data_IF_761254605032
#
_entry.id   IF_761254605032
#
_cell.length_a   1.000
_cell.length_b   1.000
_cell.length_c   1.000
_cell.angle_alpha   90.00
_cell.angle_beta   90.00
_cell.angle_gamma   90.00
#
_symmetry.space_group_name_H-M   'P 1'
#
loop_
_entity.id
_entity.type
_entity.pdbx_description
1 polymer ?
#
# COMPACT_ATOMS: atom_id res chain seq x y z
N UNK A 1 -23.78 -1.21 2.27
CA UNK A 1 -22.70 -0.98 2.88
C UNK A 1 -22.05 -0.49 1.57
N UNK A 2 -21.36 0.80 1.74
CA UNK A 2 -20.64 1.29 0.39
C UNK A 2 -19.32 1.04 0.38
N UNK A 3 -18.12 1.15 -0.48
CA UNK A 3 -16.77 0.73 -0.49
C UNK A 3 -15.89 0.65 0.46
N UNK A 4 -16.00 1.97 1.30
CA UNK A 4 -15.20 2.22 2.30
C UNK A 4 -15.19 1.48 3.52
N UNK A 5 -17.13 1.69 3.63
CA UNK A 5 -16.94 1.32 5.42
C UNK A 5 -16.41 -0.74 5.14
N UNK A 6 -16.49 -1.46 3.96
CA UNK A 6 -16.34 -2.47 3.73
C UNK A 6 -14.69 -2.76 3.64
N UNK A 7 -13.94 -2.00 3.08
CA UNK A 7 -12.66 -1.95 3.15
C UNK A 7 -12.25 -1.07 4.96
N UNK A 8 -12.90 -0.73 5.51
CA UNK A 8 -12.59 -0.25 7.23
C UNK A 8 -12.63 -1.54 7.64
N UNK A 9 -13.97 -2.50 7.21
CA UNK A 9 -14.61 -3.40 8.60
C UNK A 9 -12.82 -4.50 8.23
N UNK A 10 -12.46 -4.60 7.14
CA UNK A 10 -11.47 -5.39 6.73
C UNK A 10 -9.68 -5.32 7.38
N UNK A 11 -10.11 -3.96 6.38
CA UNK A 11 -8.48 -3.42 7.05
C UNK A 11 -8.02 -3.13 8.56
N UNK A 12 -8.99 -2.57 8.77
CA UNK A 12 -8.27 -1.86 10.28
C UNK A 12 -7.52 -2.79 11.37
N UNK A 13 -8.25 -3.80 11.12
CA UNK A 13 -7.62 -5.63 12.08
C UNK A 13 -6.39 -5.53 11.29
N UNK A 14 -5.61 -5.35 10.30
CA UNK A 14 -4.35 -5.30 9.67
C UNK A 14 -2.99 -4.55 9.86
N UNK A 15 -2.20 -5.18 9.98
CA UNK A 15 -0.34 -4.67 10.67
C UNK A 15 0.18 -4.49 9.43
N UNK A 16 -0.61 -4.48 8.08
CA UNK A 16 -0.30 -3.74 7.05
C UNK A 16 -0.52 -2.44 6.83
N UNK A 17 0.12 -1.16 6.22
CA UNK A 17 -0.54 -0.35 6.08
C UNK A 17 -1.84 -0.40 4.93
N UNK A 18 -2.76 0.31 5.10
CA UNK A 18 -3.50 0.40 3.44
C UNK A 18 -4.59 1.52 3.37
N UNK A 19 -4.43 2.05 2.43
CA UNK A 19 -4.91 3.24 2.37
C UNK A 19 -6.13 2.59 0.65
N UNK A 20 -6.97 3.77 0.65
CA UNK A 20 -7.91 4.00 -0.55
C UNK A 20 -7.67 4.55 -1.53
N UNK A 21 -7.89 5.27 -2.53
CA UNK A 21 -7.82 6.17 -2.87
C UNK A 21 -9.19 6.20 -4.14
N UNK A 22 -9.18 7.49 -4.68
CA UNK A 22 -9.77 7.96 -6.01
C UNK A 22 -9.37 7.46 -6.75
N UNK A 23 -9.72 7.75 -8.25
CA UNK A 23 -9.35 7.47 -9.53
C UNK A 23 -9.12 8.36 -10.31
N UNK A 24 -8.58 9.79 -9.82
CA UNK A 24 -8.35 11.07 -10.18
C UNK A 24 -7.00 11.08 -10.88
N UNK A 25 -5.98 10.54 -12.01
CA UNK A 25 -5.13 10.68 -11.84
C UNK A 25 -4.20 11.80 -12.51
N UNK A 26 -4.94 13.16 -12.57
CA UNK A 26 -4.72 14.69 -12.77
C UNK A 26 -3.76 15.01 -11.95
N UNK A 27 -3.08 15.51 -12.20
CA UNK A 27 -2.07 16.12 -10.58
C UNK A 27 -2.87 16.93 -9.88
N UNK A 28 -2.62 16.88 -8.33
CA UNK A 28 -1.36 16.32 -8.15
C UNK A 28 -1.41 14.43 -8.16
N UNK A 29 -2.80 14.02 -8.48
CA UNK A 29 -2.56 12.43 -8.46
C UNK A 29 -3.69 12.34 -7.36
N UNK A 30 -4.12 10.86 -7.38
CA UNK A 30 -5.17 10.38 -6.72
C UNK A 30 -5.50 10.73 -5.10
N UNK A 31 -6.70 11.42 -4.59
CA UNK A 31 -6.77 11.48 -3.29
C UNK A 31 -7.32 10.63 -2.58
N UNK A 32 -6.35 10.33 -1.20
CA UNK A 32 -6.93 9.47 0.15
C UNK A 32 -8.35 9.55 0.72
N UNK A 33 -8.89 8.39 0.37
CA UNK A 33 -10.22 8.64 0.95
C UNK A 33 -10.49 7.73 2.37
N UNK A 34 -9.43 7.07 2.53
CA UNK A 34 -9.57 6.09 3.56
C UNK A 34 -7.82 5.99 4.27
N UNK A 35 -7.32 5.43 5.18
CA UNK A 35 -6.31 4.98 5.94
C UNK A 35 -6.60 4.01 7.15
N UNK A 36 -5.96 3.40 6.83
CA UNK A 36 -5.83 2.13 8.30
C UNK A 36 -4.56 2.83 9.68
N UNK A 37 -5.08 2.53 10.53
CA UNK A 37 -4.14 2.96 11.48
C UNK A 37 -2.31 2.29 11.46
N UNK A 38 -2.65 1.16 10.28
CA UNK A 38 -1.18 0.81 10.20
C UNK A 38 -0.50 1.73 9.53
N UNK A 39 -1.09 2.15 8.81
CA UNK A 39 -0.60 3.43 7.40
C UNK A 39 -0.15 4.83 8.28
N UNK A 40 -1.08 4.83 9.50
CA UNK A 40 -1.14 6.26 10.07
C UNK A 40 0.03 5.69 11.11
N UNK A 41 0.29 4.91 11.41
CA UNK A 41 1.81 5.15 12.73
C UNK A 41 2.65 4.50 12.00
N UNK A 42 3.06 4.09 10.47
CA UNK A 42 4.36 3.78 9.79
C UNK A 42 4.74 5.46 8.87
N UNK A 43 3.44 5.91 8.61
CA UNK A 43 3.97 7.36 7.90
C UNK A 43 3.95 8.64 9.22
N UNK A 44 3.01 8.17 10.53
CA UNK A 44 3.51 9.22 11.04
C UNK A 44 2.60 10.49 11.63
N UNK A 45 1.55 10.50 10.09
CA UNK A 45 0.46 11.45 9.99
C UNK A 45 -0.74 11.09 10.53
N UNK A 46 -1.61 12.09 10.82
CA UNK A 46 -2.71 11.87 11.51
C UNK A 46 -3.68 11.92 10.85
N UNK A 47 -4.91 10.86 11.14
CA UNK A 47 -5.94 10.83 9.65
C UNK A 47 -6.35 12.04 9.54
N UNK A 48 -6.61 13.01 10.18
CA UNK A 48 -7.11 14.46 9.34
C UNK A 48 -6.25 15.14 8.89
N UNK A 49 -4.87 14.49 8.92
CA UNK A 49 -3.69 15.29 8.07
C UNK A 49 -3.63 14.50 6.20
N UNK A 50 -4.09 13.07 6.15
CA UNK A 50 -4.11 12.41 5.43
C UNK A 50 -5.28 12.20 4.46
N UNK A 51 -6.31 12.38 4.92
CA UNK A 51 -7.76 12.23 4.12
C UNK A 51 -7.67 13.29 3.26
N UNK A 52 -8.25 13.44 1.96
CA UNK A 52 -8.37 14.03 1.01
C UNK A 52 -6.73 14.47 0.12
N UNK A 53 -5.58 14.23 0.84
CA UNK A 53 -4.42 14.51 0.08
C UNK A 53 -4.12 13.22 -0.49
N UNK A 54 -3.24 13.60 -1.37
CA UNK A 54 -2.62 12.52 -2.22
C UNK A 54 -1.40 12.38 -1.76
N UNK A 55 -1.60 10.61 -1.95
CA UNK A 55 -0.25 9.66 -1.10
C UNK A 55 0.99 10.46 -1.83
N UNK A 56 1.36 11.06 -2.53
CA UNK A 56 2.57 12.11 -3.25
C UNK A 56 3.35 12.90 -2.04
N UNK A 57 2.32 12.88 -1.00
CA UNK A 57 2.70 13.71 0.15
C UNK A 57 3.93 12.68 0.70
N UNK A 58 3.65 11.92 1.00
CA UNK A 58 4.70 10.85 1.50
C UNK A 58 6.07 11.09 0.50
N UNK A 59 6.09 11.72 -0.49
CA UNK A 59 7.27 11.84 -1.53
C UNK A 59 8.23 12.73 -1.19
N UNK A 60 9.53 12.81 -1.55
CA UNK A 60 10.70 13.35 -0.80
C UNK A 60 11.99 13.88 -1.71
N UNK A 61 13.12 13.90 -1.13
CA UNK A 61 14.33 14.30 -2.04
C UNK A 61 14.49 13.15 -2.62
N UNK A 62 15.06 11.80 -1.89
CA UNK A 62 15.29 10.66 -1.93
C UNK A 62 14.07 9.91 -2.96
N UNK A 63 13.05 10.15 -3.36
CA UNK A 63 12.18 9.26 -3.94
C UNK A 63 12.39 9.04 -5.04
N UNK A 64 12.77 8.00 -5.48
CA UNK A 64 12.80 7.73 -7.36
C UNK A 64 11.93 8.14 -8.68
N UNK A 65 12.45 9.37 -9.19
CA UNK A 65 11.66 9.88 -10.39
C UNK A 65 10.99 9.01 -11.21
N UNK A 66 12.08 7.93 -11.54
CA UNK A 66 11.62 6.53 -12.09
C UNK A 66 10.75 5.65 -11.73
N UNK A 67 11.02 5.56 -10.68
CA UNK A 67 10.01 4.78 -9.68
C UNK A 67 8.99 5.11 -9.59
N UNK A 68 8.46 6.21 -9.35
CA UNK A 68 7.43 7.48 -9.40
C UNK A 68 6.46 7.37 -10.48
N UNK A 69 6.87 7.20 -11.85
CA UNK A 69 6.83 7.09 -13.12
C UNK A 69 6.45 5.87 -13.48
N UNK A 70 6.93 5.04 -13.05
CA UNK A 70 6.75 3.15 -13.12
C UNK A 70 5.40 3.26 -12.12
N UNK A 71 5.35 3.99 -11.35
CA UNK A 71 3.45 3.99 -10.46
C UNK A 71 2.48 4.66 -11.54
N UNK A 72 3.06 5.53 -11.94
CA UNK A 72 1.48 6.63 -12.78
C UNK A 72 1.37 5.60 -14.26
N UNK A 73 2.69 5.11 -14.44
CA UNK A 73 2.52 3.86 -15.77
C UNK A 73 1.39 3.10 -15.54
N UNK A 74 1.56 2.49 -14.48
CA UNK A 74 0.74 1.14 -13.97
C UNK A 74 -0.64 1.35 -13.59
N UNK A 75 -0.90 2.58 -12.93
CA UNK A 75 -2.12 3.10 -12.82
C UNK A 75 -3.01 3.59 -14.19
N UNK A 76 -2.14 4.32 -14.79
CA UNK A 76 -2.99 4.45 -15.97
C UNK A 76 -3.25 3.47 -16.83
N UNK A 77 -2.36 2.49 -16.58
CA UNK A 77 -2.45 0.90 -17.38
C UNK A 77 -3.73 0.17 -17.06
N UNK A 78 -2.75 -1.11 -16.39
CA UNK A 78 -3.87 -2.46 -15.61
C UNK A 78 -4.50 -2.30 -14.06
N UNK A 79 -3.50 -0.85 -13.75
CA UNK A 79 -3.99 -0.66 -12.36
C UNK A 79 -3.35 -1.10 -10.77
N UNK A 80 -2.14 -1.74 -12.00
CA UNK A 80 -1.55 -2.84 -11.16
C UNK A 80 0.11 -2.44 -10.44
N UNK A 81 0.54 -2.47 -9.76
CA UNK A 81 1.85 -2.14 -9.42
C UNK A 81 2.50 -2.39 -7.98
N UNK A 82 3.58 -3.29 -8.18
CA UNK A 82 4.52 -4.04 -7.27
C UNK A 82 5.59 -3.17 -7.14
N UNK A 83 6.30 -2.82 -6.34
CA UNK A 83 7.46 -2.50 -6.16
C UNK A 83 7.73 -1.69 -5.00
N UNK A 84 8.92 -1.13 -5.04
CA UNK A 84 9.76 -0.11 -3.67
C UNK A 84 9.95 1.25 -4.41
N UNK A 85 9.35 2.13 -3.26
CA UNK A 85 9.88 3.50 -3.31
C UNK A 85 10.35 4.07 -1.26
N UNK A 86 11.32 5.55 -1.71
CA UNK A 86 11.75 6.01 -0.49
C UNK A 86 10.09 6.94 -0.30
N UNK A 87 10.00 6.23 0.82
CA UNK A 87 8.71 7.70 1.51
C UNK A 87 9.54 8.57 2.77
N UNK A 88 8.73 9.14 3.15
CA UNK A 88 9.02 10.15 3.92
C UNK A 88 7.94 10.33 5.40
N UNK A 89 8.28 10.13 6.58
CA UNK A 89 7.24 10.00 7.81
C UNK A 89 6.78 11.88 7.75
N UNK A 90 5.91 12.02 8.69
CA UNK A 90 5.72 13.14 9.17
C UNK A 90 7.33 14.15 9.51
N UNK A 91 7.80 13.39 10.00
CA UNK A 91 9.13 14.33 10.77
C UNK A 91 10.10 14.16 9.88
N UNK A 92 10.00 14.02 8.98
CA UNK A 92 11.14 13.92 7.81
C UNK A 92 11.85 13.03 7.45
N UNK A 93 11.78 11.59 8.37
CA UNK A 93 12.42 10.40 8.41
C UNK A 93 12.31 9.70 7.22
N UNK A 94 12.95 9.37 6.07
CA UNK A 94 13.26 8.50 5.02
C UNK A 94 12.52 7.00 5.51
N UNK A 95 11.84 6.51 4.92
CA UNK A 95 11.98 5.03 4.94
C UNK A 95 11.58 3.69 3.77
N UNK A 96 12.43 2.35 3.18
CA UNK A 96 11.90 2.30 2.15
C UNK A 96 9.90 1.74 2.08
N UNK A 97 9.40 1.93 1.59
CA UNK A 97 8.23 1.37 1.52
C UNK A 97 8.25 0.64 0.26
N UNK A 98 7.78 -0.51 0.55
CA UNK A 98 7.32 -1.44 -0.18
C UNK A 98 5.61 -1.34 -0.27
N UNK A 99 5.62 -1.42 -2.23
CA UNK A 99 4.01 -1.20 -2.54
C UNK A 99 3.36 -2.34 -3.29
N UNK A 100 1.88 -2.74 -2.76
CA UNK A 100 1.35 -3.40 -3.93
C UNK A 100 -0.02 -2.55 -4.12
N UNK A 101 -0.10 -1.76 -5.30
CA UNK A 101 -1.51 -0.96 -5.62
C UNK A 101 -2.22 -2.16 -6.27
N UNK A 102 -3.50 -2.20 -6.32
CA UNK A 102 -4.49 -2.66 -7.42
C UNK A 102 -5.71 -1.82 -7.34
N UNK A 103 -6.36 -2.08 -8.51
CA UNK A 103 -7.52 -1.47 -8.86
C UNK A 103 -8.76 -2.34 -8.11
N UNK A 104 -9.72 -1.36 -7.68
CA UNK A 104 -11.19 -1.95 -7.52
C UNK A 104 -12.21 -2.06 -8.20
N UNK A 105 -12.75 -2.93 -8.45
CA UNK A 105 -13.60 -2.89 -9.58
C UNK A 105 -15.15 -2.40 -9.19
N UNK A 106 -16.28 -2.05 -9.41
CA UNK A 106 -17.67 -1.78 -9.19
C UNK A 106 -18.32 -3.45 -9.89
N UNK A 107 -19.48 -3.58 -9.41
CA UNK A 107 -20.40 -4.75 -9.91
C UNK A 107 -20.47 -4.70 -11.46
N UNK A 108 -20.85 -3.16 -11.85
CA UNK A 108 -20.57 -2.74 -13.54
C UNK A 108 -19.27 -2.98 -14.12
N UNK A 109 -18.25 -3.46 -13.53
CA UNK A 109 -17.08 -3.20 -14.45
C UNK A 109 -16.37 -2.03 -14.39
N UNK A 110 -17.16 -1.01 -13.94
CA UNK A 110 -16.16 0.26 -13.62
C UNK A 110 -14.99 0.40 -12.61
N UNK A 111 -13.62 1.05 -12.79
CA UNK A 111 -12.78 1.37 -12.02
C UNK A 111 -13.67 2.59 -10.79
N UNK A 112 -13.40 1.82 -9.36
CA UNK A 112 -14.10 2.96 -8.64
C UNK A 112 -13.52 3.50 -7.36
N UNK A 113 -12.02 2.23 -7.84
CA UNK A 113 -10.97 3.31 -6.50
C UNK A 113 -9.59 2.39 -6.71
N UNK A 114 -8.55 2.80 -6.20
CA UNK A 114 -7.47 2.22 -6.01
C UNK A 114 -7.40 1.43 -4.46
N UNK A 115 -6.78 0.99 -3.96
CA UNK A 115 -6.09 0.24 -2.83
C UNK A 115 -4.52 0.08 -2.56
N UNK A 116 -3.82 0.25 -2.01
CA UNK A 116 -2.99 -0.03 -1.79
C UNK A 116 -2.33 -0.56 -0.13
N UNK A 117 -1.91 -1.29 -0.61
CA UNK A 117 -1.23 -2.19 0.72
C UNK A 117 0.57 -1.76 1.12
N UNK A 118 0.71 -1.13 1.97
CA UNK A 118 2.38 -0.56 2.85
C UNK A 118 2.76 -1.48 3.45
N UNK A 119 4.16 -1.86 2.95
CA UNK A 119 5.32 -1.94 4.08
C UNK A 119 6.64 -1.34 4.22
N UNK A 120 7.08 -0.87 5.69
CA UNK A 120 8.35 -0.49 5.69
C UNK A 120 9.17 -1.96 5.43
N UNK A 121 10.14 -1.60 4.48
CA UNK A 121 11.34 -2.91 4.78
C UNK A 121 12.43 -2.44 5.72
N UNK A 122 12.30 -3.00 6.82
CA UNK A 122 13.01 -3.33 7.86
C UNK A 122 14.36 -4.23 7.61
N UNK A 123 15.92 -3.08 7.07
CA UNK A 123 17.41 -3.91 7.47
C UNK A 123 17.06 -4.48 8.25
N UNK A 124 17.30 -5.52 8.43
CA UNK A 124 18.51 -6.46 9.39
C UNK A 124 19.60 -6.17 9.45
N UNK A 125 20.43 -5.60 10.24
CA UNK A 125 21.47 -5.73 10.24
C UNK A 125 22.36 -7.53 10.64
N UNK A 126 22.72 -8.28 10.19
CA UNK A 126 23.03 -9.31 10.03
C UNK A 126 23.77 -9.47 8.66
N UNK A 127 25.05 -10.64 8.86
CA UNK A 127 26.69 -10.81 8.05
C UNK A 127 25.45 -10.86 6.57
N UNK A 128 26.67 -10.67 5.73
CA UNK A 128 26.54 -11.02 4.71
C UNK A 128 26.51 -11.90 4.05
N UNK A 129 25.41 -13.06 3.55
CA UNK A 129 25.25 -14.35 2.90
C UNK A 129 25.75 -13.84 1.44
N UNK A 130 26.90 -14.81 1.13
CA UNK A 130 27.42 -15.08 -0.56
C UNK A 130 26.39 -15.42 -1.01
N UNK A 131 25.97 -14.70 -2.12
CA UNK A 131 25.27 -14.99 -3.03
C UNK A 131 23.88 -14.61 -3.58
N UNK A 132 24.02 -13.53 -4.67
CA UNK A 132 22.82 -12.42 -4.81
C UNK A 132 21.66 -13.36 -4.99
N UNK A 133 20.67 -14.24 -4.63
CA UNK A 133 19.57 -14.40 -4.76
C UNK A 133 18.39 -14.63 -2.77
N UNK A 134 18.90 -14.48 -1.90
CA UNK A 134 18.08 -13.94 -0.57
C UNK A 134 18.47 -12.79 0.15
N UNK A 135 17.58 -12.37 0.64
CA UNK A 135 17.83 -11.12 1.27
C UNK A 135 16.71 -10.75 2.26
N UNK A 136 15.16 -11.45 1.71
CA UNK A 136 14.00 -10.55 1.90
C UNK A 136 13.05 -12.07 2.44
N UNK A 137 12.88 -12.09 3.89
CA UNK A 137 11.79 -13.24 4.51
C UNK A 137 10.94 -11.96 4.66
N UNK A 138 9.50 -12.46 4.55
CA UNK A 138 8.35 -12.36 5.34
C UNK A 138 8.82 -11.50 6.91
N UNK A 139 8.30 -10.78 7.44
CA UNK A 139 7.96 -10.95 8.86
C UNK A 139 6.71 -11.96 9.34
N UNK A 140 7.32 -13.39 9.20
CA UNK A 140 6.48 -14.31 10.17
C UNK A 140 6.39 -13.70 11.53
N UNK A 141 5.12 -12.90 11.80
CA UNK A 141 4.47 -12.67 12.98
C UNK A 141 3.50 -14.36 13.34
N UNK A 142 4.04 -14.59 14.56
CA UNK A 142 3.64 -15.80 15.56
C UNK A 142 2.34 -15.35 15.84
N UNK A 143 1.10 -16.05 15.00
CA UNK A 143 -0.21 -15.92 15.30
C UNK A 143 -0.99 -15.43 14.08
N UNK A 144 -1.49 -16.53 13.08
CA UNK A 144 -2.00 -17.25 12.12
C UNK A 144 -2.33 -17.94 12.03
N UNK A 145 -2.01 -18.98 12.73
CA UNK A 145 -1.57 -20.98 12.16
C UNK A 145 -3.45 -21.01 12.47
N UNK A 146 -3.86 -20.90 11.29
CA UNK A 146 -5.91 -21.60 11.82
C UNK A 146 -6.91 -21.29 11.66
N UNK A 147 -6.98 -20.16 10.35
CA UNK A 147 -8.71 -20.39 9.43
C UNK A 147 -9.02 -21.22 8.75
N UNK A 148 -9.74 -21.59 8.91
CA UNK A 148 -10.17 -22.80 8.45
C UNK A 148 -10.97 -22.58 6.89
N UNK A 149 -11.38 -21.15 6.52
CA UNK A 149 -12.05 -20.85 5.34
C UNK A 149 -11.59 -20.40 4.32
N UNK A 150 -10.17 -21.27 3.32
CA UNK A 150 -10.42 -20.89 2.02
C UNK A 150 -10.45 -22.44 1.51
N UNK A 151 -11.26 -23.80 1.65
CA UNK A 151 -11.02 -24.47 1.02
C UNK A 151 -13.02 -24.65 0.42
N UNK A 152 -13.17 -24.02 -1.22
CA UNK A 152 -13.79 -24.54 -2.14
C UNK A 152 -13.77 -23.31 -3.29
N UNK A 153 -13.65 -24.35 -4.50
CA UNK A 153 -13.75 -23.72 -5.86
C UNK A 153 -15.13 -23.37 -6.40
N UNK A 154 -15.32 -22.39 -6.52
CA UNK A 154 -16.72 -21.64 -6.85
C UNK A 154 -16.29 -21.41 -7.91
N UNK A 155 -16.28 -22.40 -9.16
CA UNK A 155 -16.81 -22.93 -10.77
C UNK A 155 -18.13 -23.66 -10.82
N UNK A 156 -19.76 -23.01 -10.94
CA UNK A 156 -20.25 -23.90 -11.68
C UNK A 156 -20.42 -23.15 -13.21
#
# INVERSE_FOLDING_TARGET
MNLIDLVRHVADGLDVGVLVTNTDLRRPGPTILYANDAFLRMSGYGAADVLGQSPRMLQGAGTSREGTRQVQRALRGDGRFVGRLQNYRRTGESYLCELDIRPIYGLDGHLEAFIAFEREVVRRRGRPTEGGAGRYRAVEQSGCSNLPFLKTPIFA
#
